data_IF_277679787615
#
_entry.id   IF_277679787615
#
_cell.length_a   1.000
_cell.length_b   1.000
_cell.length_c   1.000
_cell.angle_alpha   90.00
_cell.angle_beta   90.00
_cell.angle_gamma   90.00
#
_symmetry.space_group_name_H-M   'P 1'
#
loop_
_entity.id
_entity.type
_entity.pdbx_description
1 polymer ?
#
# COMPACT_ATOMS: atom_id res chain seq x y z
N UNK A 1 -9.93 21.56 -7.61
CA UNK A 1 -9.59 20.68 -9.21
C UNK A 1 -8.11 20.35 -8.84
N UNK A 2 -7.36 21.25 -8.85
CA UNK A 2 -5.69 21.13 -8.57
C UNK A 2 -5.42 20.13 -7.46
N UNK A 3 -5.76 19.99 -6.49
CA UNK A 3 -5.83 18.68 -5.37
C UNK A 3 -6.00 16.97 -5.61
N UNK A 4 -7.32 17.49 -6.42
CA UNK A 4 -8.02 16.13 -7.45
C UNK A 4 -6.45 15.85 -8.39
N UNK A 5 -5.90 17.17 -9.27
CA UNK A 5 -5.06 16.24 -10.08
C UNK A 5 -3.84 16.15 -9.16
N UNK A 6 -2.80 16.82 -8.10
CA UNK A 6 -1.96 15.82 -7.67
C UNK A 6 -2.18 14.54 -6.56
N UNK A 7 -3.74 14.61 -6.45
CA UNK A 7 -3.93 13.21 -5.79
C UNK A 7 -3.39 12.35 -6.77
N UNK A 8 -4.15 12.41 -7.78
CA UNK A 8 -4.00 11.36 -9.52
C UNK A 8 -2.18 11.53 -9.62
N UNK A 9 -1.74 12.49 -9.47
CA UNK A 9 -0.60 11.92 -9.41
C UNK A 9 0.78 11.41 -8.61
N UNK A 10 -0.07 11.47 -7.27
CA UNK A 10 0.23 11.21 -6.24
C UNK A 10 0.58 9.65 -6.00
N UNK A 11 -1.15 9.50 -6.70
CA UNK A 11 -1.31 7.76 -6.87
C UNK A 11 -0.96 7.00 -7.43
N UNK A 12 -0.15 7.65 -8.61
CA UNK A 12 1.03 6.85 -9.08
C UNK A 12 2.44 6.69 -8.85
N UNK A 13 2.86 7.58 -8.07
CA UNK A 13 4.02 7.82 -7.31
C UNK A 13 4.14 6.40 -6.47
N UNK A 14 2.91 6.38 -5.76
CA UNK A 14 2.84 5.29 -4.60
C UNK A 14 2.36 4.18 -5.16
N UNK A 15 2.03 3.90 -6.17
CA UNK A 15 1.91 2.57 -7.12
C UNK A 15 3.41 2.03 -7.27
N UNK A 16 4.12 3.23 -8.06
CA UNK A 16 5.62 2.71 -8.43
C UNK A 16 6.54 2.51 -7.38
N UNK A 17 6.56 2.90 -6.22
CA UNK A 17 7.31 2.64 -4.95
C UNK A 17 6.66 1.35 -5.05
N UNK A 18 5.46 1.07 -4.48
CA UNK A 18 4.65 0.06 -4.10
C UNK A 18 5.47 -1.40 -4.82
N UNK A 19 5.07 -0.95 -6.12
CA UNK A 19 5.82 -2.04 -7.43
C UNK A 19 7.86 -2.35 -7.07
N UNK A 20 8.58 -1.14 -6.49
CA UNK A 20 9.44 -1.37 -6.76
C UNK A 20 10.39 -2.03 -5.49
N UNK A 21 9.76 -2.07 -4.27
CA UNK A 21 9.58 -2.78 -2.69
C UNK A 21 9.00 -4.12 -2.86
N UNK A 22 8.26 -4.25 -3.66
CA UNK A 22 7.42 -5.83 -3.97
C UNK A 22 8.61 -6.31 -4.95
N UNK A 23 9.13 -5.78 -6.15
CA UNK A 23 9.99 -6.60 -6.81
C UNK A 23 11.64 -6.78 -5.66
N UNK A 24 11.87 -5.92 -5.06
CA UNK A 24 13.01 -5.88 -4.66
C UNK A 24 12.81 -6.94 -3.35
N UNK A 25 11.98 -6.94 -2.24
CA UNK A 25 11.80 -8.05 -1.43
C UNK A 25 11.36 -9.54 -2.29
N UNK A 26 10.93 -9.66 -3.16
CA UNK A 26 10.70 -11.05 -4.23
C UNK A 26 12.30 -11.72 -4.23
N UNK A 27 13.00 -10.16 -4.99
CA UNK A 27 13.90 -11.21 -5.70
C UNK A 27 14.83 -11.28 -4.20
N UNK A 28 15.15 -10.73 -3.25
CA UNK A 28 15.65 -11.33 -2.05
C UNK A 28 15.39 -12.45 -1.30
N UNK A 29 14.24 -13.16 -1.26
CA UNK A 29 13.41 -13.80 -1.19
C UNK A 29 14.35 -14.84 -2.13
N UNK A 30 14.02 -14.94 -3.30
CA UNK A 30 14.53 -15.70 -4.02
C UNK A 30 15.90 -16.24 -4.03
N UNK A 31 16.88 -15.26 -3.70
CA UNK A 31 18.06 -15.31 -3.17
C UNK A 31 18.50 -15.93 -2.15
N UNK A 32 17.78 -15.97 -1.23
CA UNK A 32 18.02 -16.66 0.09
C UNK A 32 17.65 -17.89 -0.10
N UNK A 33 16.36 -18.43 -0.75
CA UNK A 33 16.16 -19.99 -1.40
C UNK A 33 17.18 -20.63 -2.12
N UNK A 34 17.98 -19.72 -2.78
CA UNK A 34 19.05 -20.01 -3.63
C UNK A 34 20.61 -20.47 -3.39
N UNK A 35 20.33 -19.81 -1.30
CA UNK A 35 21.22 -19.55 -0.80
C UNK A 35 22.52 -18.72 -1.01
N UNK A 36 22.48 -17.54 -1.74
CA UNK A 36 22.53 -16.20 -1.59
C UNK A 36 22.34 -14.90 -0.42
N UNK A 37 23.23 -13.79 -0.25
CA UNK A 37 22.93 -13.19 0.37
C UNK A 37 21.65 -12.42 0.93
N UNK A 38 21.39 -12.63 2.08
CA UNK A 38 19.84 -12.21 2.81
C UNK A 38 19.84 -11.03 2.74
N UNK A 39 20.17 -9.72 2.28
CA UNK A 39 20.21 -8.89 1.69
C UNK A 39 19.31 -7.87 2.78
N UNK A 40 18.13 -7.66 2.27
CA UNK A 40 17.21 -6.70 2.66
C UNK A 40 16.30 -7.25 3.90
N UNK A 41 16.15 -8.70 4.11
CA UNK A 41 15.74 -9.75 4.81
C UNK A 41 16.54 -9.64 5.93
N UNK A 42 17.30 -8.59 6.13
CA UNK A 42 18.73 -9.38 7.87
C UNK A 42 17.80 -8.50 9.09
N UNK A 43 16.71 -8.25 8.94
CA UNK A 43 16.03 -7.70 10.34
C UNK A 43 15.30 -9.20 10.73
N UNK A 44 14.74 -10.11 9.81
CA UNK A 44 15.20 -11.26 10.27
C UNK A 44 15.51 -12.43 10.97
N UNK A 45 16.71 -12.58 9.53
CA UNK A 45 17.95 -12.89 10.05
C UNK A 45 18.65 -12.82 11.42
N UNK A 46 18.62 -11.63 11.59
CA UNK A 46 19.33 -10.90 12.89
C UNK A 46 18.09 -11.34 13.89
N UNK A 47 17.15 -11.40 14.09
CA UNK A 47 15.89 -12.04 14.99
C UNK A 47 16.38 -13.85 15.07
N UNK A 48 16.79 -13.93 14.17
CA UNK A 48 17.02 -16.03 14.51
C UNK A 48 18.12 -16.10 15.03
N UNK A 49 19.27 -15.14 14.37
CA UNK A 49 20.59 -14.45 15.59
C UNK A 49 20.52 -14.89 16.93
N UNK A 50 19.83 -13.90 17.14
CA UNK A 50 19.16 -13.36 18.69
C UNK A 50 19.21 -14.47 19.55
N UNK A 51 17.70 -15.14 18.84
CA UNK A 51 17.26 -16.29 19.18
C UNK A 51 18.32 -17.42 19.56
N UNK A 52 18.65 -17.25 18.55
CA UNK A 52 20.07 -19.05 18.49
C UNK A 52 21.23 -18.47 19.57
N UNK A 53 21.21 -17.13 20.57
CA UNK A 53 22.37 -17.20 20.59
C UNK A 53 21.98 -16.80 22.05
N UNK A 54 20.71 -17.05 22.45
CA UNK A 54 20.14 -16.62 24.00
C UNK A 54 20.30 -17.51 24.51
N UNK A 55 20.99 -18.34 25.75
CA UNK A 55 20.95 -19.67 26.27
C UNK A 55 20.07 -19.74 27.37
N UNK A 56 19.03 -20.17 27.55
CA UNK A 56 18.18 -21.00 28.56
C UNK A 56 18.29 -21.63 29.20
N UNK A 57 18.47 -21.83 30.84
CA UNK A 57 19.05 -23.17 31.67
C UNK A 57 17.52 -23.99 31.33
N UNK A 58 18.44 -25.19 31.15
CA UNK A 58 16.93 -26.48 31.03
C UNK A 58 15.89 -26.47 29.58
N UNK A 59 16.13 -25.46 28.66
CA UNK A 59 15.79 -25.68 27.08
C UNK A 59 16.16 -26.81 26.72
N UNK A 60 14.79 -27.11 25.84
CA UNK A 60 15.02 -28.27 25.40
C UNK A 60 15.02 -28.14 23.60
N UNK A 61 15.39 -28.90 23.14
CA UNK A 61 15.43 -28.62 21.43
C UNK A 61 14.36 -27.80 20.64
N UNK A 62 13.27 -28.21 21.16
CA UNK A 62 12.02 -28.17 20.72
C UNK A 62 11.57 -26.35 20.78
N UNK A 63 11.76 -26.12 22.15
CA UNK A 63 11.64 -24.64 22.99
C UNK A 63 12.53 -23.79 22.54
N UNK A 64 13.93 -24.23 22.06
CA UNK A 64 14.79 -23.43 21.61
C UNK A 64 14.28 -22.91 20.15
N UNK A 65 14.06 -24.31 19.22
CA UNK A 65 13.10 -24.21 18.03
C UNK A 65 12.05 -23.34 17.73
N UNK A 66 11.15 -22.94 18.38
CA UNK A 66 9.83 -22.56 18.89
C UNK A 66 10.21 -21.41 19.43
N UNK A 67 11.18 -20.93 19.98
CA UNK A 67 11.34 -19.73 20.53
C UNK A 67 12.00 -18.67 19.33
N UNK A 68 12.91 -19.75 18.44
CA UNK A 68 13.15 -19.22 17.01
C UNK A 68 12.29 -18.96 15.97
N UNK A 69 11.53 -19.77 15.97
CA UNK A 69 10.63 -19.45 14.94
C UNK A 69 9.70 -18.22 15.62
N UNK A 70 9.05 -17.85 16.83
CA UNK A 70 8.31 -17.00 17.23
C UNK A 70 9.21 -15.07 16.98
N UNK A 71 10.37 -15.29 17.14
CA UNK A 71 11.46 -13.89 17.16
C UNK A 71 11.25 -13.78 15.70
N UNK A 72 11.64 -15.03 14.81
CA UNK A 72 11.79 -14.74 13.56
C UNK A 72 10.45 -14.18 12.41
N UNK A 73 9.41 -14.68 12.99
CA UNK A 73 7.87 -14.45 12.75
C UNK A 73 7.47 -13.09 13.53
N UNK A 74 7.77 -12.40 14.75
CA UNK A 74 7.99 -11.00 14.59
C UNK A 74 8.61 -10.04 13.70
N UNK A 75 9.78 -10.25 13.94
CA UNK A 75 10.41 -9.97 12.76
C UNK A 75 10.15 -9.56 11.29
N UNK A 76 9.35 -10.77 10.91
CA UNK A 76 9.00 -10.67 9.79
C UNK A 76 7.76 -9.58 9.19
N UNK A 77 6.78 -9.93 10.72
CA UNK A 77 5.72 -9.40 10.79
C UNK A 77 5.49 -7.80 10.47
N UNK A 78 6.78 -7.13 11.61
CA UNK A 78 6.93 -5.95 11.55
C UNK A 78 7.64 -5.57 10.40
N UNK A 79 8.66 -6.15 9.63
CA UNK A 79 9.41 -5.68 8.41
C UNK A 79 8.12 -5.88 7.85
N UNK A 80 7.36 -6.71 7.48
CA UNK A 80 6.27 -6.66 6.14
C UNK A 80 5.16 -5.30 5.95
N UNK A 81 5.25 -4.82 7.38
CA UNK A 81 4.31 -3.62 7.87
C UNK A 81 4.79 -2.67 7.48
N UNK A 82 6.22 -2.52 7.75
CA UNK A 82 6.52 -1.21 7.03
C UNK A 82 7.15 -1.02 5.75
N UNK A 83 7.03 -2.56 5.36
CA UNK A 83 7.21 -2.63 3.62
C UNK A 83 5.72 -2.11 3.02
N UNK A 84 4.52 -2.75 3.69
CA UNK A 84 3.39 -1.90 2.58
C UNK A 84 3.15 -0.50 3.42
N UNK A 85 3.79 0.24 3.35
CA UNK A 85 3.46 1.57 3.80
C UNK A 85 2.60 2.38 3.01
N UNK A 86 2.66 2.43 2.10
CA UNK A 86 1.39 3.23 0.69
C UNK A 86 0.21 2.96 0.37
N UNK A 87 0.20 0.95 0.64
CA UNK A 87 -0.76 0.70 0.50
C UNK A 87 -2.37 0.78 1.54
N UNK A 88 -2.03 1.15 2.41
CA UNK A 88 -3.29 2.27 2.93
C UNK A 88 -3.72 3.15 2.33
N UNK A 89 -3.02 4.11 1.63
CA UNK A 89 -3.48 4.83 1.16
C UNK A 89 -4.03 5.25 -0.20
N UNK A 90 -3.34 4.30 -0.76
CA UNK A 90 -4.19 3.40 -1.85
C UNK A 90 -5.84 2.86 -1.90
N UNK A 91 -5.39 2.65 -0.63
CA UNK A 91 -7.01 2.33 0.05
C UNK A 91 -8.25 3.26 0.21
N UNK A 92 -7.72 4.28 0.66
CA UNK A 92 -8.24 5.76 0.73
C UNK A 92 -8.77 6.41 0.06
N UNK A 93 -7.73 6.42 -1.25
CA UNK A 93 -7.84 7.40 -2.42
C UNK A 93 -8.75 6.42 -2.94
N UNK A 94 -8.47 4.98 -3.06
CA UNK A 94 -9.64 4.27 -3.71
C UNK A 94 -11.25 4.66 -3.52
N UNK A 95 -11.21 4.27 -2.71
CA UNK A 95 -12.54 4.73 -1.88
C UNK A 95 -13.33 6.02 -1.56
N UNK A 96 -12.16 7.06 -1.27
CA UNK A 96 -12.91 8.28 -1.29
C UNK A 96 -12.91 9.31 -2.27
N UNK A 97 -11.68 8.76 -3.33
CA UNK A 97 -11.55 9.60 -4.44
C UNK A 97 -13.39 9.68 -5.30
N UNK A 98 -13.93 8.98 -5.49
CA UNK A 98 -14.80 9.30 -5.96
C UNK A 98 -15.96 10.58 -5.65
N UNK A 99 -15.97 10.24 -4.36
CA UNK A 99 -16.78 10.87 -3.31
C UNK A 99 -16.34 12.78 -3.12
N UNK A 100 -14.77 12.68 -3.83
CA UNK A 100 -13.69 13.68 -3.36
C UNK A 100 -14.70 14.29 -4.61
N UNK A 101 -14.93 14.21 -6.00
CA UNK A 101 -15.27 14.17 -7.24
C UNK A 101 -16.71 14.82 -7.19
N UNK A 102 -17.54 13.95 -6.67
CA UNK A 102 -18.84 14.09 -6.77
C UNK A 102 -19.30 14.98 -5.81
N UNK A 103 -18.47 15.68 -4.48
CA UNK A 103 -18.98 16.45 -3.87
C UNK A 103 -18.53 18.06 -4.46
N UNK A 104 -17.44 18.19 -5.47
CA UNK A 104 -16.47 18.94 -6.47
C UNK A 104 -17.82 19.11 -7.68
N UNK A 105 -18.36 18.13 -8.05
CA UNK A 105 -19.39 18.62 -8.74
C UNK A 105 -20.74 19.28 -8.09
N UNK A 106 -21.34 18.47 -7.05
CA UNK A 106 -22.46 19.39 -6.30
C UNK A 106 -22.13 20.83 -5.86
N UNK A 107 -21.13 21.02 -5.45
CA UNK A 107 -20.81 22.70 -4.81
C UNK A 107 -20.73 23.29 -6.68
N UNK A 108 -19.92 22.41 -7.34
CA UNK A 108 -20.04 23.41 -8.90
C UNK A 108 -21.66 24.08 -9.71
N UNK A 109 -22.04 22.82 -9.38
CA UNK A 109 -23.28 23.35 -9.69
C UNK A 109 -23.74 24.31 -8.87
N UNK A 110 -24.39 24.12 -7.78
CA UNK A 110 -24.36 25.41 -6.81
C UNK A 110 -23.97 26.37 -6.88
N UNK A 111 -22.90 26.59 -7.00
CA UNK A 111 -21.88 27.75 -7.30
C UNK A 111 -22.71 28.66 -8.27
N UNK A 112 -22.84 27.82 -9.76
CA UNK A 112 -23.08 28.11 -11.30
C UNK A 112 -25.16 28.76 -10.77
N UNK A 113 -26.04 27.79 -10.02
CA UNK A 113 -27.02 28.30 -10.26
C UNK A 113 -26.75 29.55 -9.16
N UNK A 114 -26.18 29.77 -8.15
CA UNK A 114 -26.06 31.02 -7.52
C UNK A 114 -25.53 32.02 -8.16
N UNK A 115 -25.11 31.56 -9.26
CA UNK A 115 -24.80 33.23 -10.79
C UNK A 115 -25.69 33.54 -10.94
N UNK A 116 -26.96 32.36 -11.26
CA UNK A 116 -27.57 32.77 -12.53
C UNK A 116 -28.88 33.67 -11.92
N UNK A 117 -28.84 33.04 -10.10
CA UNK A 117 -29.86 34.12 -9.36
C UNK A 117 -29.26 35.13 -9.00
N UNK A 118 -28.09 36.22 -8.92
CA UNK A 118 -27.31 37.34 -8.97
C UNK A 118 -27.09 37.97 -9.97
N UNK A 119 -27.02 37.27 -11.71
CA UNK A 119 -26.98 37.75 -12.53
C UNK A 119 -28.53 38.16 -13.30
N UNK A 120 -29.47 37.25 -13.24
CA UNK A 120 -30.98 37.06 -13.49
C UNK A 120 -30.53 36.92 -15.01
N UNK A 121 -29.20 36.25 -15.44
CA UNK A 121 -28.83 35.99 -16.75
C UNK A 121 -29.18 34.61 -17.14
N UNK A 122 -29.96 34.03 -17.37
CA UNK A 122 -30.19 32.17 -17.90
C UNK A 122 -29.64 31.37 -19.23
N UNK A 123 -28.74 32.25 -19.76
CA UNK A 123 -27.91 32.22 -20.87
C UNK A 123 -27.03 30.79 -20.78
N UNK A 124 -27.02 30.05 -21.12
CA UNK A 124 -25.95 28.45 -21.38
C UNK A 124 -24.91 29.10 -21.32
N UNK A 125 -24.26 30.35 -22.25
CA UNK A 125 -22.93 30.77 -21.64
C UNK A 125 -22.35 31.41 -20.69
N UNK A 126 -23.45 31.83 -19.88
CA UNK A 126 -22.51 32.23 -18.90
C UNK A 126 -22.25 31.07 -17.93
N UNK A 127 -23.12 30.31 -17.73
CA UNK A 127 -23.09 28.49 -17.00
C UNK A 127 -22.42 27.96 -17.38
N UNK A 128 -22.23 27.97 -18.53
CA UNK A 128 -21.58 26.31 -19.16
C UNK A 128 -20.20 26.62 -18.54
N UNK A 129 -19.51 26.92 -18.60
CA UNK A 129 -17.68 26.60 -17.90
C UNK A 129 -18.40 26.39 -16.74
N UNK A 130 -18.74 26.92 -15.37
CA UNK A 130 -19.10 26.57 -14.00
C UNK A 130 -19.35 25.03 -13.76
N UNK A 131 -20.34 24.75 -15.18
CA UNK A 131 -20.95 23.20 -14.76
C UNK A 131 -19.91 22.01 -15.63
N UNK A 132 -18.85 22.95 -16.73
CA UNK A 132 -18.04 22.14 -17.49
C UNK A 132 -17.42 21.53 -16.03
N UNK A 133 -16.45 22.97 -15.12
CA UNK A 133 -15.39 21.94 -14.01
C UNK A 133 -15.70 21.31 -13.21
N UNK A 134 -17.08 21.51 -12.77
CA UNK A 134 -18.19 20.76 -11.97
C UNK A 134 -17.97 19.34 -12.38
N UNK A 135 -18.33 18.85 -13.77
CA UNK A 135 -18.26 17.29 -14.24
C UNK A 135 -16.69 17.71 -14.37
N UNK A 136 -15.50 17.75 -14.89
CA UNK A 136 -14.78 17.88 -14.35
C UNK A 136 -13.74 17.35 -13.51
N UNK A 137 -14.34 17.59 -12.39
CA UNK A 137 -14.02 17.77 -10.69
C UNK A 137 -14.49 15.57 -10.53
N UNK A 138 -15.46 15.63 -10.97
CA UNK A 138 -15.87 13.82 -10.73
C UNK A 138 -15.44 13.29 -11.86
N UNK A 139 -14.53 13.58 -13.33
CA UNK A 139 -13.77 12.88 -13.90
C UNK A 139 -12.41 13.07 -13.17
N UNK A 140 -11.69 14.02 -12.44
CA UNK A 140 -10.57 13.63 -12.01
C UNK A 140 -10.64 12.86 -10.77
N UNK A 141 -11.61 12.74 -9.76
CA UNK A 141 -12.03 11.91 -8.98
C UNK A 141 -11.94 10.45 -9.16
N UNK A 142 -12.41 9.73 -10.19
CA UNK A 142 -12.45 9.22 -10.77
C UNK A 142 -10.92 8.42 -11.20
N UNK A 143 -10.05 9.22 -12.18
CA UNK A 143 -8.95 9.72 -12.65
C UNK A 143 -7.96 8.98 -11.08
N UNK A 144 -8.14 9.69 -10.30
CA UNK A 144 -7.29 8.74 -8.91
C UNK A 144 -7.40 7.99 -8.58
N UNK A 145 -9.14 7.72 -8.55
CA UNK A 145 -9.62 6.03 -7.65
C UNK A 145 -9.08 4.92 -8.28
N UNK A 146 -9.85 4.97 -9.67
CA UNK A 146 -9.09 3.45 -10.52
C UNK A 146 -8.09 3.11 -10.78
N UNK A 147 -7.24 3.68 -10.98
CA UNK A 147 -5.54 3.14 -10.33
C UNK A 147 -5.21 2.91 -8.55
N UNK A 148 -5.49 3.63 -7.95
CA UNK A 148 -5.77 3.55 -6.60
C UNK A 148 -6.15 2.10 -6.53
N UNK A 149 -7.52 1.55 -6.59
CA UNK A 149 -8.48 0.46 -6.76
C UNK A 149 -7.65 -0.99 -7.10
N UNK A 150 -7.08 -0.49 -8.76
CA UNK A 150 -6.26 -1.50 -9.09
C UNK A 150 -4.90 -1.88 -8.37
N UNK A 151 -4.37 -0.43 -7.97
CA UNK A 151 -2.87 -0.88 -7.36
C UNK A 151 -3.16 -1.80 -5.82
N UNK A 152 -4.11 -0.65 -5.32
CA UNK A 152 -4.23 -1.72 -3.84
C UNK A 152 -4.49 -3.27 -4.05
N UNK A 153 -5.21 -3.64 -4.82
CA UNK A 153 -5.80 -5.41 -5.13
C UNK A 153 -4.86 -5.98 -5.47
N UNK A 154 -4.31 -5.37 -6.31
CA UNK A 154 -2.64 -6.26 -6.72
C UNK A 154 -1.60 -6.05 -5.97
N UNK A 155 -1.51 -5.28 -5.05
CA UNK A 155 -0.20 -5.14 -3.94
C UNK A 155 -0.37 -6.02 -3.11
N UNK A 156 -1.90 -5.88 -2.58
CA UNK A 156 -2.53 -6.81 -1.30
C UNK A 156 -2.21 -8.01 -1.89
N UNK A 157 -2.06 -8.86 -2.72
CA UNK A 157 -2.48 -10.19 -3.27
C UNK A 157 -0.79 -10.18 -3.46
N UNK A 158 -0.10 -9.54 -3.82
CA UNK A 158 1.57 -9.63 -3.96
C UNK A 158 2.22 -9.44 -2.61
N UNK A 159 1.80 -8.57 -1.58
CA UNK A 159 2.33 -8.89 -0.12
C UNK A 159 1.85 -10.25 0.49
N UNK A 160 0.21 -10.27 0.22
CA UNK A 160 0.01 -11.87 0.76
C UNK A 160 0.88 -13.15 0.80
N UNK A 161 1.14 -13.40 -0.87
CA UNK A 161 2.11 -14.33 -1.69
C UNK A 161 3.43 -14.28 -0.95
N UNK A 162 3.73 -12.65 -0.74
CA UNK A 162 5.24 -12.91 -0.19
C UNK A 162 4.76 -13.16 1.37
N UNK A 163 4.77 -13.11 1.90
CA UNK A 163 4.26 -13.12 3.57
C UNK A 163 4.17 -14.77 3.35
N UNK A 164 3.39 -15.45 2.40
CA UNK A 164 3.11 -17.06 2.60
C UNK A 164 4.87 -17.58 2.27
N UNK A 165 5.73 -17.15 1.55
CA UNK A 165 6.94 -17.62 1.15
C UNK A 165 7.53 -17.18 1.97
N UNK A 166 7.75 -15.96 2.88
CA UNK A 166 8.72 -15.29 4.06
C UNK A 166 8.38 -16.82 5.00
N UNK A 167 7.33 -17.46 5.51
CA UNK A 167 6.33 -18.16 6.65
C UNK A 167 7.19 -19.66 6.47
N UNK A 168 7.24 -20.06 5.05
CA UNK A 168 7.85 -20.98 4.73
C UNK A 168 9.20 -21.29 4.64
N UNK A 169 9.60 -20.14 4.40
CA UNK A 169 11.63 -19.79 4.61
C UNK A 169 11.87 -19.82 6.03
N UNK A 170 10.74 -19.12 7.19
CA UNK A 170 11.84 -18.96 8.30
C UNK A 170 11.58 -20.21 9.06
N UNK A 171 10.33 -21.26 8.18
CA UNK A 171 9.50 -22.49 8.46
C UNK A 171 10.91 -23.56 8.76
N UNK A 172 11.40 -23.51 7.10
CA UNK A 172 12.87 -24.45 6.69
C UNK A 172 13.99 -24.07 7.32
N UNK A 173 14.06 -22.61 7.90
CA UNK A 173 15.49 -22.64 8.57
C UNK A 173 15.64 -22.85 9.99
N UNK A 174 14.31 -22.66 10.68
CA UNK A 174 14.37 -23.45 12.21
C UNK A 174 14.37 -24.75 12.22
N UNK A 175 14.30 -25.56 11.60
CA UNK A 175 14.42 -26.83 10.91
C UNK A 175 15.62 -27.35 10.51
N UNK A 176 16.78 -26.48 10.26
CA UNK A 176 17.87 -26.34 9.65
C UNK A 176 18.92 -26.21 10.77
N UNK A 177 18.50 -25.76 11.53
CA UNK A 177 19.86 -25.41 13.10
C UNK A 177 19.42 -26.39 13.93
N UNK A 178 18.02 -27.38 14.21
CA UNK A 178 18.00 -28.28 14.94
C UNK A 178 18.94 -29.35 14.65
#
# INVERSE_FOLDING_TARGET
MALLLAAAVWTWVLIIDGVFVLRRLSKALDRVRAGGDIGVLWPIAEAARQASQAELPNESIHQKRERILQQMNRAAREFMLDAEGGLPVLAIVASAGPFVGLFGTVWGIMSSFSGIAQTQDTSLAVVAPGIADALAATAYGLAAAIPAAIGYNRMGMAFGSLKERMSRYIMTYATSIA
#
